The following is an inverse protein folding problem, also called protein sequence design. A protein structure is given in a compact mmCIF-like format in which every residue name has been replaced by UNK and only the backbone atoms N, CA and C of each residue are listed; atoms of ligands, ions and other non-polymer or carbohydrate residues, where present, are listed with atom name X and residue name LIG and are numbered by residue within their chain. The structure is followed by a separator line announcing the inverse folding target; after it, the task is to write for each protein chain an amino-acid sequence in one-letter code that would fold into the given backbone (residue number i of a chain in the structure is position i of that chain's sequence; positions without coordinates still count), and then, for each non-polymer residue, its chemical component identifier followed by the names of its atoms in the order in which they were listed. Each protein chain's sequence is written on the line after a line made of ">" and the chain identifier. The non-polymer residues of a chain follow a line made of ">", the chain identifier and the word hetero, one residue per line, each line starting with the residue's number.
data_IF_207339575307
#
_entry.id   IF_207339575307
#
_cell.length_a   1.000
_cell.length_b   1.000
_cell.length_c   1.000
_cell.angle_alpha   90.00
_cell.angle_beta   90.00
_cell.angle_gamma   90.00
#
_symmetry.space_group_name_H-M   'P 1'
#
loop_
_entity.id
_entity.type
_entity.pdbx_description
1 polymer ?
#
# COMPACT_ATOMS: atom_id res chain seq x y z
N UNK A 1 6.90 -20.35 -2.27
CA UNK A 1 6.32 -20.47 -3.10
C UNK A 1 4.12 -20.46 -2.81
N UNK A 2 3.69 -20.26 -3.42
CA UNK A 2 1.82 -20.10 -2.52
C UNK A 2 1.54 -20.90 -3.78
N UNK A 3 0.69 -22.44 -3.32
CA UNK A 3 0.18 -23.32 -4.05
C UNK A 3 -1.30 -23.74 -4.11
N UNK A 4 -1.83 -22.31 -4.48
CA UNK A 4 -2.87 -22.37 -4.98
C UNK A 4 -3.23 -21.42 -5.82
N UNK A 5 -2.57 -21.17 -6.72
CA UNK A 5 -3.48 -20.31 -8.16
C UNK A 5 -3.39 -20.66 -9.37
N UNK A 6 -4.37 -21.53 -9.48
CA UNK A 6 -5.07 -22.26 -10.89
C UNK A 6 -6.01 -21.03 -11.56
N UNK A 7 -4.62 -20.45 -12.68
CA UNK A 7 -4.80 -19.73 -13.83
C UNK A 7 -5.81 -20.79 -14.51
N UNK A 8 -7.11 -19.98 -14.66
CA UNK A 8 -8.38 -20.82 -15.34
C UNK A 8 -8.45 -20.22 -16.50
N UNK A 9 -7.12 -20.97 -17.42
CA UNK A 9 -7.32 -21.27 -18.70
C UNK A 9 -7.56 -22.13 -19.56
N UNK A 10 -7.66 -23.89 -18.48
CA UNK A 10 -7.83 -24.99 -18.81
C UNK A 10 -8.32 -25.76 -18.14
N UNK A 11 -9.31 -25.39 -17.38
CA UNK A 11 -10.68 -26.00 -17.00
C UNK A 11 -11.19 -27.08 -17.47
N UNK A 12 -11.66 -28.37 -17.53
CA UNK A 12 -12.28 -29.13 -18.36
C UNK A 12 -14.00 -28.65 -18.28
N UNK A 13 -14.95 -28.93 -19.46
CA UNK A 13 -16.04 -28.93 -18.72
C UNK A 13 -16.33 -29.65 -17.92
N UNK A 14 -15.94 -30.88 -17.56
CA UNK A 14 -16.70 -31.31 -16.28
C UNK A 14 -15.40 -31.08 -15.18
N UNK A 15 -14.39 -30.50 -15.21
CA UNK A 15 -14.18 -29.91 -13.60
C UNK A 15 -14.78 -28.40 -13.08
N UNK A 16 -15.17 -27.57 -14.18
CA UNK A 16 -16.20 -26.56 -14.18
C UNK A 16 -17.75 -27.25 -13.52
N UNK A 17 -18.50 -28.30 -13.76
CA UNK A 17 -19.19 -28.73 -13.77
C UNK A 17 -18.84 -29.31 -11.92
N UNK A 18 -17.79 -29.91 -11.56
CA UNK A 18 -17.78 -30.47 -10.24
C UNK A 18 -17.65 -29.18 -9.35
N UNK A 19 -17.04 -28.20 -9.80
CA UNK A 19 -17.24 -27.15 -8.98
C UNK A 19 -17.93 -26.67 -8.57
N UNK A 20 -19.20 -26.40 -9.93
CA UNK A 20 -20.40 -26.07 -9.72
C UNK A 20 -21.15 -26.83 -8.76
N UNK A 21 -21.14 -28.06 -9.02
CA UNK A 21 -21.94 -29.55 -7.96
C UNK A 21 -21.44 -28.99 -6.16
N UNK A 22 -20.18 -28.95 -6.66
CA UNK A 22 -19.43 -28.98 -5.05
C UNK A 22 -20.11 -27.70 -4.40
N UNK A 23 -20.01 -26.48 -5.14
CA UNK A 23 -21.07 -25.24 -4.54
C UNK A 23 -22.08 -25.14 -4.15
N UNK A 24 -22.91 -26.03 -5.21
CA UNK A 24 -24.51 -26.03 -5.05
C UNK A 24 -24.68 -27.01 -3.28
N UNK A 25 -23.97 -28.05 -3.07
CA UNK A 25 -24.01 -28.88 -2.30
C UNK A 25 -23.43 -28.23 -1.20
N UNK A 26 -22.69 -27.22 -1.33
CA UNK A 26 -22.18 -26.80 0.41
C UNK A 26 -22.90 -25.52 0.45
N UNK A 27 -23.70 -25.11 -0.46
CA UNK A 27 -24.61 -24.14 -0.40
C UNK A 27 -25.79 -24.46 -0.30
N UNK A 28 -26.65 -25.91 -0.11
CA UNK A 28 -28.03 -26.28 0.13
C UNK A 28 -28.47 -26.05 1.71
N UNK A 29 -27.84 -25.63 2.54
CA UNK A 29 -28.20 -25.50 4.06
C UNK A 29 -28.87 -24.04 4.12
N UNK A 30 -28.39 -23.37 3.16
CA UNK A 30 -28.04 -22.20 3.60
C UNK A 30 -29.43 -20.90 3.17
N UNK A 31 -30.60 -21.61 2.19
CA UNK A 31 -31.81 -20.55 1.72
C UNK A 31 -32.73 -21.35 2.28
N UNK A 32 -33.77 -21.01 3.11
CA UNK A 32 -34.92 -21.44 2.89
C UNK A 32 -36.22 -20.64 2.53
N UNK A 33 -36.94 -21.46 1.89
CA UNK A 33 -38.20 -21.03 1.22
C UNK A 33 -38.97 -19.98 1.83
N UNK A 34 -38.88 -18.60 1.13
CA UNK A 34 -39.18 -17.32 1.89
C UNK A 34 -41.02 -17.83 2.21
N UNK A 35 -41.79 -18.41 1.72
CA UNK A 35 -43.14 -18.64 1.55
C UNK A 35 -43.56 -19.95 2.76
N UNK A 36 -42.41 -21.06 3.05
CA UNK A 36 -42.94 -21.60 3.81
C UNK A 36 -41.79 -21.41 5.25
N UNK A 37 -40.65 -20.97 5.14
CA UNK A 37 -39.83 -20.36 6.42
C UNK A 37 -39.58 -21.85 6.70
N UNK A 38 -39.29 -23.16 6.39
CA UNK A 38 -38.99 -24.17 7.31
C UNK A 38 -38.33 -25.43 6.64
N UNK A 39 -38.19 -25.34 5.45
CA UNK A 39 -38.13 -26.40 4.12
C UNK A 39 -36.72 -25.76 3.60
N UNK A 40 -35.72 -26.56 3.47
CA UNK A 40 -34.61 -26.16 2.81
C UNK A 40 -34.66 -26.31 1.15
N UNK A 41 -34.04 -25.56 0.17
CA UNK A 41 -34.42 -25.23 -0.88
C UNK A 41 -33.24 -26.05 -1.64
N UNK A 42 -33.24 -26.81 -2.64
CA UNK A 42 -32.44 -27.36 -3.40
C UNK A 42 -32.20 -26.86 -4.89
N UNK A 43 -31.30 -26.89 -5.63
CA UNK A 43 -31.22 -26.82 -6.65
C UNK A 43 -31.35 -28.03 -7.86
N UNK A 44 -31.89 -27.68 -9.15
CA UNK A 44 -31.84 -28.92 -10.07
C UNK A 44 -31.89 -27.93 -11.29
N UNK A 45 -30.84 -29.08 -12.51
CA UNK A 45 -30.42 -28.54 -13.40
C UNK A 45 -31.24 -29.01 -14.48
N UNK A 46 -32.48 -28.57 -15.40
CA UNK A 46 -33.39 -28.91 -16.24
C UNK A 46 -32.05 -28.94 -17.73
N UNK A 47 -32.19 -29.86 -18.25
CA UNK A 47 -31.09 -30.43 -19.77
C UNK A 47 -30.65 -28.94 -20.49
N UNK A 48 -31.10 -28.13 -20.35
CA UNK A 48 -30.78 -26.52 -21.25
C UNK A 48 -29.94 -25.75 -20.61
N UNK A 49 -29.42 -26.26 -19.41
CA UNK A 49 -28.00 -25.03 -18.27
C UNK A 49 -29.37 -23.98 -17.88
N UNK A 50 -30.67 -24.82 -17.33
CA UNK A 50 -31.16 -23.75 -16.49
C UNK A 50 -31.84 -23.80 -15.18
N UNK A 51 -30.83 -23.52 -13.92
CA UNK A 51 -30.93 -24.12 -12.97
C UNK A 51 -32.67 -23.55 -12.11
N UNK A 52 -32.90 -24.52 -11.86
CA UNK A 52 -34.67 -24.55 -10.96
C UNK A 52 -33.86 -24.59 -9.69
N UNK A 53 -34.87 -23.70 -8.64
CA UNK A 53 -34.51 -23.94 -7.44
C UNK A 53 -36.16 -24.60 -6.78
N UNK A 54 -35.91 -25.72 -6.02
CA UNK A 54 -36.88 -26.04 -5.83
C UNK A 54 -36.99 -26.17 -4.17
N UNK A 55 -38.50 -26.03 -3.41
CA UNK A 55 -38.97 -26.09 -2.29
C UNK A 55 -39.36 -27.21 -1.60
N UNK A 56 -38.95 -28.51 -1.06
CA UNK A 56 -39.56 -29.47 0.10
C UNK A 56 -41.00 -29.19 0.40
N UNK A 57 -40.79 -28.04 0.89
CA UNK A 57 -42.47 -28.14 1.85
C UNK A 57 -43.36 -27.42 1.32
N UNK A 58 -43.19 -26.54 -0.01
CA UNK A 58 -44.55 -26.41 -0.93
C UNK A 58 -44.17 -26.73 -1.99
N UNK A 59 -43.45 -27.35 -2.85
CA UNK A 59 -43.57 -27.84 -3.75
C UNK A 59 -42.89 -26.87 -5.14
N UNK A 60 -42.64 -25.77 -4.49
CA UNK A 60 -42.81 -24.20 -5.41
C UNK A 60 -41.57 -24.24 -6.24
N UNK A 61 -41.31 -23.93 -7.69
CA UNK A 61 -40.21 -24.12 -8.65
C UNK A 61 -39.61 -22.46 -8.72
N UNK A 62 -38.71 -21.94 -9.03
CA UNK A 62 -37.97 -21.13 -9.05
C UNK A 62 -37.03 -20.75 -10.21
N UNK A 63 -36.86 -20.04 -11.31
CA UNK A 63 -36.17 -20.40 -12.36
C UNK A 63 -35.04 -19.09 -11.96
N UNK A 64 -33.77 -19.81 -11.46
CA UNK A 64 -32.37 -19.54 -10.97
C UNK A 64 -31.96 -18.36 -12.68
N UNK A 65 -32.05 -17.16 -12.87
CA UNK A 65 -32.00 -16.18 -13.85
C UNK A 65 -30.20 -15.91 -13.18
N UNK A 66 -29.34 -16.59 -14.41
CA UNK A 66 -27.58 -16.08 -14.92
C UNK A 66 -27.17 -14.90 -14.10
N UNK A 67 -28.30 -13.51 -13.44
CA UNK A 67 -27.09 -12.32 -12.66
C UNK A 67 -27.56 -12.77 -10.98
N UNK A 68 -28.65 -13.76 -11.52
CA UNK A 68 -28.26 -14.09 -9.51
C UNK A 68 -27.26 -14.99 -9.05
N UNK A 69 -26.99 -15.92 -9.94
CA UNK A 69 -25.57 -16.47 -9.62
C UNK A 69 -24.20 -15.40 -9.53
N UNK A 70 -24.29 -14.53 -10.25
CA UNK A 70 -23.27 -13.46 -10.53
C UNK A 70 -23.59 -12.73 -9.44
N UNK A 71 -24.29 -12.73 -8.71
CA UNK A 71 -24.78 -11.94 -7.70
C UNK A 71 -24.28 -12.28 -6.00
N UNK A 72 -25.15 -13.40 -5.92
CA UNK A 72 -24.28 -14.44 -5.13
C UNK A 72 -22.89 -14.45 -5.03
N UNK A 73 -22.23 -14.96 -6.16
CA UNK A 73 -20.79 -15.23 -5.83
C UNK A 73 -20.18 -13.99 -6.09
N UNK A 74 -20.79 -12.47 -5.81
CA UNK A 74 -20.13 -11.36 -5.85
C UNK A 74 -20.83 -10.70 -4.60
N UNK A 75 -21.78 -10.98 -3.93
CA UNK A 75 -22.11 -10.36 -2.55
C UNK A 75 -21.32 -11.01 -1.26
N UNK A 76 -20.59 -12.03 -1.57
CA UNK A 76 -19.83 -12.89 -0.62
C UNK A 76 -18.80 -11.99 0.04
N UNK A 77 -18.51 -10.98 -0.28
CA UNK A 77 -17.45 -9.43 0.04
C UNK A 77 -18.58 -8.74 0.95
N UNK A 78 -19.93 -8.56 1.15
CA UNK A 78 -20.33 -7.61 2.06
C UNK A 78 -21.13 -8.10 2.59
N UNK A 79 -21.08 -8.90 4.07
CA UNK A 79 -22.12 -8.83 5.26
C UNK A 79 -22.95 -7.81 5.60
N UNK A 80 -24.01 -8.04 5.38
CA UNK A 80 -25.15 -7.26 6.62
C UNK A 80 -25.17 -5.96 6.50
N UNK A 81 -26.49 -5.10 6.15
CA UNK A 81 -27.50 -4.63 7.17
C UNK A 81 -29.07 -3.77 6.22
N UNK A 82 -30.20 -4.25 5.73
CA UNK A 82 -31.22 -3.81 5.41
C UNK A 82 -32.18 -4.11 6.52
N UNK A 83 -32.77 -2.85 7.24
CA UNK A 83 -33.99 -3.16 7.92
C UNK A 83 -35.14 -2.95 6.71
N UNK A 84 -36.17 -3.46 6.88
CA UNK A 84 -37.56 -3.27 5.78
C UNK A 84 -38.29 -2.44 6.34
N UNK A 85 -38.57 -2.26 4.76
CA UNK A 85 -39.92 -1.30 4.17
C UNK A 85 -39.76 -0.56 2.80
N UNK A 86 -40.40 -1.24 1.92
CA UNK A 86 -40.41 -0.47 0.48
C UNK A 86 -40.87 0.45 0.63
N UNK A 87 -40.23 2.28 -0.18
CA UNK A 87 -40.91 3.24 -0.04
C UNK A 87 -41.51 2.99 -1.27
N UNK A 88 -42.64 4.06 -1.44
CA UNK A 88 -43.76 4.53 -2.79
C UNK A 88 -42.49 4.55 -3.67
N UNK A 89 -43.30 4.24 -5.08
CA UNK A 89 -42.35 4.68 -6.33
C UNK A 89 -42.13 6.52 -6.16
N UNK A 90 -41.63 7.24 -6.12
CA UNK A 90 -41.44 8.96 -5.90
C UNK A 90 -40.38 8.62 -7.21
N UNK A 91 -40.78 9.13 -8.24
CA UNK A 91 -39.77 9.91 -9.24
C UNK A 91 -39.02 10.53 -8.61
N UNK A 92 -37.79 10.09 -7.94
CA UNK A 92 -36.10 10.96 -7.49
C UNK A 92 -36.02 11.53 -8.60
N UNK A 93 -36.07 12.35 -8.38
CA UNK A 93 -35.48 13.54 -9.55
C UNK A 93 -33.52 13.55 -9.33
N UNK A 94 -32.69 12.94 -9.51
CA UNK A 94 -31.49 12.63 -9.54
C UNK A 94 -30.79 14.18 -10.21
N UNK A 95 -30.44 14.76 -9.11
CA UNK A 95 -29.59 15.92 -9.88
C UNK A 95 -27.89 15.92 -9.82
N UNK A 96 -27.90 16.59 -10.96
CA UNK A 96 -26.60 17.06 -11.65
C UNK A 96 -25.43 16.20 -10.69
N UNK A 97 -25.20 16.65 -9.45
CA UNK A 97 -24.27 16.71 -8.39
C UNK A 97 -24.51 15.32 -8.16
N UNK A 98 -25.53 14.51 -8.21
CA UNK A 98 -25.42 13.12 -7.84
C UNK A 98 -24.93 12.13 -8.63
N UNK A 99 -24.71 12.63 -9.86
CA UNK A 99 -24.34 12.17 -11.04
C UNK A 99 -22.81 12.42 -11.19
N UNK A 100 -22.29 13.82 -11.11
CA UNK A 100 -21.19 13.62 -11.06
C UNK A 100 -20.23 13.06 -9.70
N UNK A 101 -20.77 12.93 -8.82
CA UNK A 101 -20.52 12.16 -7.71
C UNK A 101 -20.66 10.76 -8.11
N UNK A 102 -21.32 10.28 -8.53
CA UNK A 102 -21.45 8.53 -9.17
C UNK A 102 -20.33 8.70 -9.83
N UNK A 103 -20.01 9.09 -10.97
CA UNK A 103 -19.27 8.90 -12.40
C UNK A 103 -17.53 9.28 -11.59
N UNK A 104 -17.27 9.67 -10.80
CA UNK A 104 -16.00 10.30 -9.77
C UNK A 104 -15.76 8.78 -9.04
N UNK A 105 -17.04 7.69 -8.65
CA UNK A 105 -16.83 6.67 -7.74
C UNK A 105 -16.49 5.28 -9.01
N UNK A 106 -17.00 5.56 -10.07
CA UNK A 106 -17.17 4.85 -11.21
C UNK A 106 -15.76 4.65 -11.61
N UNK A 107 -15.18 5.93 -12.04
CA UNK A 107 -13.73 6.01 -12.20
C UNK A 107 -12.46 5.49 -11.27
N UNK A 108 -13.02 5.42 -10.05
CA UNK A 108 -11.97 4.79 -9.21
C UNK A 108 -11.90 3.48 -8.71
N UNK A 109 -13.24 2.75 -9.16
CA UNK A 109 -13.52 1.28 -9.12
C UNK A 109 -12.69 0.43 -10.58
N UNK A 110 -12.69 1.47 -11.66
CA UNK A 110 -12.10 1.08 -12.81
C UNK A 110 -10.71 1.22 -13.10
N UNK A 111 -10.22 2.17 -11.84
CA UNK A 111 -8.51 1.60 -11.39
C UNK A 111 -8.18 0.49 -11.35
N UNK A 112 -6.98 -0.50 -11.44
CA UNK A 112 -6.50 -1.77 -11.45
C UNK A 112 -5.93 -1.26 -9.88
N UNK A 113 -5.90 -2.28 -9.22
CA UNK A 113 -5.79 -2.09 -7.61
C UNK A 113 -4.49 -1.65 -7.60
N UNK A 114 -3.69 -0.63 -7.08
CA UNK A 114 -2.32 -0.01 -7.00
C UNK A 114 -2.28 -1.33 -6.19
N UNK A 115 -0.86 -2.06 -7.09
CA UNK A 115 -0.28 -3.03 -6.33
C UNK A 115 0.80 -2.00 -5.22
N UNK A 116 0.29 -2.12 -4.15
CA UNK A 116 0.85 -1.52 -3.01
C UNK A 116 2.42 -2.35 -2.70
N UNK A 117 3.64 -1.17 -3.41
CA UNK A 117 4.92 -2.14 -3.49
C UNK A 117 5.38 -2.16 -1.93
N UNK A 118 5.39 -3.39 -1.76
CA UNK A 118 5.88 -3.92 -0.40
C UNK A 118 7.55 -3.45 -0.54
N UNK A 119 8.12 -2.26 0.29
CA UNK A 119 9.20 -1.87 0.53
C UNK A 119 9.98 -3.09 0.50
N UNK A 120 9.49 -4.09 1.43
CA UNK A 120 10.27 -5.36 1.37
C UNK A 120 10.74 -5.69 0.25
N UNK A 121 9.77 -5.69 -0.93
CA UNK A 121 10.83 -6.60 -1.98
C UNK A 121 11.93 -5.42 -3.02
N UNK A 122 11.69 -4.34 -2.79
CA UNK A 122 12.48 -3.56 -3.53
C UNK A 122 14.07 -3.35 -2.79
N UNK A 123 13.65 -3.64 -1.26
CA UNK A 123 14.97 -3.62 -0.56
C UNK A 123 15.33 -4.73 -0.80
N UNK A 124 15.17 -6.01 -1.13
CA UNK A 124 15.68 -7.44 -1.20
C UNK A 124 16.06 -7.88 -2.63
N UNK A 125 15.54 -7.13 -3.62
CA UNK A 125 16.03 -6.76 -4.96
C UNK A 125 17.07 -6.01 -5.02
N UNK A 126 17.56 -5.22 -4.13
CA UNK A 126 18.34 -4.45 -3.89
C UNK A 126 20.22 -4.56 -3.49
N UNK A 127 19.35 -5.74 -2.34
CA UNK A 127 20.58 -6.35 -1.91
C UNK A 127 21.24 -7.45 -2.63
N UNK A 128 19.98 -7.66 -3.61
CA UNK A 128 20.55 -9.66 -4.58
C UNK A 128 21.78 -8.73 -5.78
N UNK A 129 21.41 -7.87 -5.84
CA UNK A 129 22.15 -7.08 -7.19
C UNK A 129 23.40 -6.26 -6.72
N UNK A 130 24.36 -6.53 -5.64
CA UNK A 130 24.76 -5.31 -5.03
C UNK A 130 26.51 -6.01 -4.21
N UNK A 131 27.06 -6.95 -5.05
CA UNK A 131 28.04 -7.52 -5.38
C UNK A 131 29.18 -7.86 -6.33
N UNK A 132 30.01 -7.12 -6.57
CA UNK A 132 31.07 -6.86 -7.45
C UNK A 132 30.41 -5.16 -8.58
N UNK A 133 30.99 -4.57 -8.28
CA UNK A 133 30.65 -3.62 -9.32
C UNK A 133 31.45 -2.39 -9.16
N UNK A 134 32.89 -1.72 -8.52
CA UNK A 134 33.13 -0.65 -8.11
C UNK A 134 34.01 0.16 -9.39
N UNK A 135 34.35 -0.91 -10.46
CA UNK A 135 34.72 -0.07 -11.29
C UNK A 135 34.31 -0.09 -13.12
N UNK A 136 33.15 0.54 -13.22
CA UNK A 136 33.33 0.98 -14.71
C UNK A 136 32.52 1.94 -14.68
N UNK A 137 32.40 3.14 -14.56
CA UNK A 137 31.63 4.44 -15.43
C UNK A 137 32.02 5.27 -16.42
N UNK A 138 32.18 4.44 -17.58
CA UNK A 138 32.78 5.72 -18.96
C UNK A 138 31.45 5.44 -19.28
N UNK A 139 31.29 6.73 -19.80
CA UNK A 139 30.68 7.11 -20.36
C UNK A 139 29.50 6.21 -21.19
N UNK A 140 28.09 6.40 -21.00
CA UNK A 140 27.84 5.76 -22.05
C UNK A 140 25.91 6.37 -21.52
N UNK A 141 25.54 7.31 -22.38
CA UNK A 141 24.21 8.22 -22.27
C UNK A 141 23.13 7.71 -21.15
N UNK A 142 23.22 6.73 -19.77
CA UNK A 142 22.86 6.64 -19.08
C UNK A 142 22.94 7.07 -17.71
N UNK A 143 23.00 8.61 -17.19
CA UNK A 143 23.61 9.28 -16.30
C UNK A 143 22.92 8.70 -15.23
N UNK A 144 23.00 7.64 -14.30
CA UNK A 144 22.26 7.09 -13.01
C UNK A 144 22.58 8.77 -12.10
N UNK A 145 21.18 8.84 -11.34
CA UNK A 145 21.14 10.00 -10.75
C UNK A 145 21.48 9.38 -9.25
N UNK A 146 22.44 9.60 -8.18
CA UNK A 146 22.66 9.45 -6.62
C UNK A 146 21.57 9.72 -6.25
N UNK A 147 21.06 9.35 -5.09
CA UNK A 147 20.60 9.55 -3.66
C UNK A 147 21.96 10.47 -3.02
N UNK A 148 21.76 11.84 -2.33
CA UNK A 148 22.42 12.31 -1.97
C UNK A 148 21.86 12.63 -0.06
N UNK A 149 22.74 12.86 0.62
CA UNK A 149 22.53 13.12 2.48
C UNK A 149 23.18 14.78 2.78
N UNK A 150 22.90 15.74 2.75
CA UNK A 150 23.57 16.92 2.54
C UNK A 150 23.01 17.80 4.33
N UNK A 151 23.91 18.51 4.73
CA UNK A 151 23.24 18.88 6.52
C UNK A 151 23.80 20.32 6.23
N UNK A 152 23.16 21.33 6.35
CA UNK A 152 22.93 22.73 6.22
C UNK A 152 23.30 23.33 7.56
N UNK A 153 24.34 22.41 8.66
CA UNK A 153 24.22 23.22 10.10
C UNK A 153 23.72 22.52 11.11
N UNK A 154 22.14 22.65 10.77
CA UNK A 154 20.83 22.36 11.63
C UNK A 154 20.18 20.81 10.81
N UNK A 155 19.62 20.81 9.80
CA UNK A 155 18.95 19.65 9.18
C UNK A 155 19.57 19.43 8.15
N UNK A 156 19.07 17.91 7.62
CA UNK A 156 19.38 17.45 6.71
C UNK A 156 18.73 16.92 5.36
N UNK A 157 19.13 17.20 3.93
CA UNK A 157 18.16 17.65 3.04
C UNK A 157 18.74 15.71 2.63
N UNK A 158 17.24 15.48 1.90
CA UNK A 158 17.51 13.91 1.21
C UNK A 158 17.38 14.30 0.21
N UNK A 159 17.47 14.21 -1.18
CA UNK A 159 17.83 14.20 -2.74
C UNK A 159 18.10 13.57 -3.62
N UNK A 160 17.75 13.37 -4.73
CA UNK A 160 18.39 13.03 -6.43
C UNK A 160 19.17 14.07 -7.04
N UNK A 161 20.30 13.57 -7.48
CA UNK A 161 21.16 14.46 -8.44
C UNK A 161 21.96 13.79 -9.55
N UNK A 162 22.34 14.08 -10.33
CA UNK A 162 23.62 13.55 -11.32
C UNK A 162 24.84 13.84 -10.68
N UNK A 163 24.93 14.67 -9.98
CA UNK A 163 26.28 15.92 -9.69
C UNK A 163 25.91 16.30 -8.51
N UNK A 164 25.52 15.38 -7.19
CA UNK A 164 25.29 15.64 -5.94
C UNK A 164 26.70 17.20 -5.39
N UNK A 165 27.63 17.22 -5.90
CA UNK A 165 28.73 18.19 -5.56
C UNK A 165 28.19 19.83 -6.70
N UNK A 166 27.85 19.88 -7.61
CA UNK A 166 27.14 21.09 -8.11
C UNK A 166 25.99 20.89 -7.76
N UNK A 167 25.05 20.00 -7.43
CA UNK A 167 23.57 20.26 -6.44
C UNK A 167 24.18 21.06 -5.08
N UNK A 168 25.16 21.05 -4.59
CA UNK A 168 25.54 21.33 -3.30
C UNK A 168 25.50 22.77 -3.27
N UNK A 169 26.39 23.35 -4.34
CA UNK A 169 26.85 24.47 -4.86
C UNK A 169 25.66 25.35 -4.99
N UNK A 170 24.43 24.92 -6.03
CA UNK A 170 23.30 25.59 -6.32
C UNK A 170 22.24 25.70 -5.34
N UNK A 171 22.51 24.87 -4.07
CA UNK A 171 21.82 24.97 -2.78
C UNK A 171 22.62 26.38 -1.45
N UNK A 172 23.83 26.34 -1.61
CA UNK A 172 24.28 27.38 -0.83
C UNK A 172 24.43 28.89 -1.60
N UNK A 173 23.13 29.20 -2.23
CA UNK A 173 22.23 30.89 -2.38
C UNK A 173 22.93 31.34 -1.68
N UNK A 174 23.27 31.20 -0.20
CA UNK A 174 23.38 32.50 0.71
C UNK A 174 24.94 32.45 1.41
N UNK A 175 25.79 33.59 1.03
CA UNK A 175 27.15 33.30 1.66
C UNK A 175 27.55 33.11 3.27
N UNK A 176 26.41 33.21 4.08
CA UNK A 176 25.94 32.50 5.77
C UNK A 176 25.69 30.74 5.91
N UNK A 177 25.29 29.83 4.33
CA UNK A 177 24.91 28.91 4.79
C UNK A 177 26.13 27.98 4.42
N UNK A 178 26.59 26.97 4.87
CA UNK A 178 27.80 26.16 4.40
C UNK A 178 26.98 24.72 4.75
N UNK A 179 26.48 24.15 3.26
CA UNK A 179 25.91 23.20 3.38
C UNK A 179 27.08 21.68 3.01
N UNK A 180 27.11 20.81 3.64
CA UNK A 180 28.01 19.67 4.16
C UNK A 180 27.41 18.66 2.92
N UNK A 181 28.03 18.35 2.10
CA UNK A 181 27.81 16.58 1.40
C UNK A 181 28.47 15.74 2.20
N UNK A 182 27.36 15.20 3.21
CA UNK A 182 27.50 13.81 3.92
C UNK A 182 28.04 12.46 3.41
N UNK A 183 27.33 11.97 2.15
CA UNK A 183 27.20 11.05 1.69
C UNK A 183 25.95 10.82 0.18
N UNK A 184 26.84 10.30 -0.68
CA UNK A 184 26.11 9.61 -1.90
C UNK A 184 25.77 8.19 -2.26
N UNK A 185 24.90 7.64 -2.70
CA UNK A 185 24.47 6.55 -2.63
C UNK A 185 23.54 6.13 -4.16
N UNK A 186 23.94 5.19 -4.78
CA UNK A 186 23.21 4.07 -6.10
C UNK A 186 22.56 3.15 -5.12
N UNK A 187 22.82 2.95 -4.57
CA UNK A 187 21.34 1.66 -3.98
C UNK A 187 20.47 1.85 -3.60
N UNK A 188 20.07 2.84 -2.94
CA UNK A 188 18.85 3.55 -2.13
C UNK A 188 18.34 4.46 -3.12
N UNK A 189 17.15 4.66 -3.22
CA UNK A 189 15.76 5.85 -3.85
C UNK A 189 15.72 6.59 -2.74
N UNK A 190 15.92 8.00 -3.23
CA UNK A 190 15.38 8.99 -2.31
C UNK A 190 13.85 8.87 -1.54
N UNK A 191 13.07 7.95 -3.01
CA UNK A 191 11.51 7.97 -2.46
C UNK A 191 11.09 6.91 -0.79
N UNK A 192 12.39 5.98 -0.90
CA UNK A 192 12.61 5.25 0.16
C UNK A 192 12.71 5.66 1.30
N UNK A 193 14.26 6.79 1.44
CA UNK A 193 14.47 7.06 2.78
C UNK A 193 13.57 8.33 2.76
N UNK A 194 12.96 9.10 1.99
CA UNK A 194 11.77 9.77 2.32
C UNK A 194 10.61 9.09 2.88
N UNK A 195 10.28 7.78 2.47
CA UNK A 195 9.26 7.09 3.43
C UNK A 195 9.31 6.94 4.60
N UNK A 196 10.77 6.39 4.93
CA UNK A 196 11.22 5.96 5.74
C UNK A 196 11.31 6.68 7.44
N UNK A 197 12.31 8.15 6.49
CA UNK A 197 12.18 9.16 7.76
C UNK A 197 10.82 10.18 7.69
N UNK A 198 9.48 9.86 7.11
CA UNK A 198 8.37 10.42 7.17
C UNK A 198 8.26 11.69 8.46
N UNK A 199 8.24 10.70 9.90
CA UNK A 199 7.86 10.97 11.07
C UNK A 199 8.64 12.40 11.71
N UNK A 200 9.80 12.39 11.29
CA UNK A 200 10.99 13.65 11.25
C UNK A 200 11.36 14.71 10.36
N UNK A 201 10.77 14.28 9.58
CA UNK A 201 10.53 15.61 8.01
C UNK A 201 10.18 16.81 8.85
N UNK A 202 10.69 17.98 8.55
CA UNK A 202 10.43 19.68 8.93
C UNK A 202 9.46 20.21 8.20
N UNK A 203 8.44 21.07 8.93
CA UNK A 203 7.12 21.00 8.38
C UNK A 203 6.69 22.52 8.60
N UNK A 204 7.71 23.09 9.91
CA UNK A 204 7.59 24.55 10.00
C UNK A 204 7.80 25.39 9.28
N UNK A 205 8.55 24.92 8.21
CA UNK A 205 9.12 26.33 7.40
C UNK A 205 8.27 25.40 5.27
N UNK A 206 7.57 25.98 5.06
CA UNK A 206 7.23 25.58 3.56
C UNK A 206 8.38 25.11 2.44
N UNK A 207 9.63 25.89 2.53
CA UNK A 207 10.96 25.96 1.98
C UNK A 207 11.52 24.37 2.27
N UNK A 208 11.53 23.73 3.45
CA UNK A 208 12.34 22.56 4.04
C UNK A 208 11.41 21.47 3.82
N UNK A 209 10.80 21.29 2.74
CA UNK A 209 9.88 20.12 2.34
C UNK A 209 10.34 18.73 2.22
N UNK A 210 11.85 18.94 1.98
CA UNK A 210 12.64 18.33 1.84
C UNK A 210 13.74 17.98 2.35
N UNK A 211 13.79 18.45 3.99
CA UNK A 211 14.99 18.24 4.92
C UNK A 211 13.91 17.89 6.26
N UNK A 212 15.02 16.98 6.59
CA UNK A 212 14.55 16.18 7.73
C UNK A 212 15.55 16.90 9.28
N UNK A 213 14.75 16.38 10.49
CA UNK A 213 15.86 16.86 11.51
C UNK A 213 15.94 15.63 12.12
N UNK A 214 17.25 15.07 11.75
CA UNK A 214 17.89 13.62 11.76
C UNK A 214 18.63 13.61 13.15
N UNK A 215 18.28 12.64 14.27
CA UNK A 215 18.67 12.86 15.38
C UNK A 215 20.17 11.79 15.02
N UNK A 216 21.20 11.69 16.03
CA UNK A 216 22.02 10.66 15.63
C UNK A 216 21.74 9.36 15.58
N UNK A 217 20.78 8.65 16.07
CA UNK A 217 20.31 7.23 15.87
C UNK A 217 19.84 7.29 14.33
N UNK A 218 18.76 8.12 14.02
CA UNK A 218 18.43 8.35 12.18
C UNK A 218 19.34 8.74 11.19
N UNK A 219 20.19 9.15 11.73
CA UNK A 219 21.75 9.84 11.08
C UNK A 219 22.55 8.14 10.50
N UNK A 220 22.52 7.61 11.68
CA UNK A 220 23.45 6.33 11.80
C UNK A 220 22.55 5.38 10.68
N UNK A 221 21.16 4.88 10.79
CA UNK A 221 20.38 4.11 10.33
C UNK A 221 20.24 4.91 8.60
N UNK A 222 20.56 6.17 8.54
CA UNK A 222 20.25 6.95 7.34
C UNK A 222 21.35 6.73 6.37
N UNK A 223 22.54 6.92 7.08
CA UNK A 223 24.21 6.32 6.48
C UNK A 223 24.23 4.66 6.43
N UNK A 224 23.64 3.85 7.14
CA UNK A 224 23.81 2.19 6.56
C UNK A 224 22.79 1.95 5.58
N UNK A 225 21.43 2.71 5.55
CA UNK A 225 20.69 2.43 4.48
C UNK A 225 21.51 2.86 3.46
N UNK A 226 21.82 3.94 3.10
CA UNK A 226 22.67 4.71 2.16
C UNK A 226 24.07 3.54 1.40
N UNK A 227 24.73 3.10 2.41
CA UNK A 227 25.87 2.33 2.14
C UNK A 227 25.04 0.94 1.85
N UNK A 228 23.76 0.49 1.44
CA UNK A 228 23.58 -0.99 1.84
C UNK A 228 23.56 -1.62 3.16
N UNK A 229 23.76 -1.55 3.87
CA UNK A 229 24.30 -2.14 5.22
C UNK A 229 22.52 -1.81 6.06
N UNK A 230 21.69 -1.11 5.75
CA UNK A 230 20.73 -1.05 6.22
C UNK A 230 19.77 -2.11 6.80
N UNK A 231 19.53 -2.12 7.89
CA UNK A 231 18.34 -3.24 8.90
C UNK A 231 17.04 -3.05 8.37
N UNK A 232 16.54 -3.80 7.98
CA UNK A 232 15.23 -3.59 6.93
C UNK A 232 14.06 -3.43 8.16
N UNK A 233 14.51 -4.17 9.05
CA UNK A 233 13.23 -4.23 10.03
C UNK A 233 13.10 -2.84 11.04
N UNK A 234 14.61 -2.45 10.99
CA UNK A 234 14.69 -0.35 11.64
C UNK A 234 14.09 0.24 10.81
N UNK A 235 14.43 -0.03 9.39
CA UNK A 235 13.76 0.89 8.47
C UNK A 235 12.12 0.84 8.18
N UNK A 236 11.61 -0.27 8.84
CA UNK A 236 10.16 -0.61 8.87
C UNK A 236 9.54 -0.07 10.18
N UNK A 237 10.36 -0.34 11.23
CA UNK A 237 9.65 0.19 12.79
C UNK A 237 9.53 2.06 12.45
N UNK A 238 10.62 2.42 11.69
CA UNK A 238 10.59 4.47 12.43
C UNK A 238 9.46 4.57 10.74
N UNK A 239 9.46 3.49 9.67
CA UNK A 239 8.15 3.98 9.06
C UNK A 239 7.08 4.16 9.35
N UNK A 240 6.78 2.88 10.68
CA UNK A 240 5.72 3.16 11.25
C UNK A 240 5.05 3.61 12.05
N UNK A 241 6.29 4.78 12.66
CA UNK A 241 6.44 5.74 13.58
C UNK A 241 5.34 6.87 13.05
N UNK A 242 4.39 7.01 13.88
CA UNK A 242 3.37 8.50 14.03
C UNK A 242 4.45 9.57 13.99
N UNK A 243 4.08 10.79 13.36
CA UNK A 243 4.89 11.92 13.75
C UNK A 243 4.89 12.51 15.16
N UNK A 244 3.69 11.79 16.17
CA UNK A 244 3.73 12.91 17.10
C UNK A 244 5.25 11.60 18.17
N UNK A 245 4.97 10.29 17.63
CA UNK A 245 6.17 9.54 18.28
C UNK A 245 7.89 9.72 17.65
N UNK A 246 7.59 10.12 16.57
CA UNK A 246 9.15 10.25 16.01
C UNK A 246 9.46 12.06 16.93
N UNK A 247 8.68 12.58 16.94
CA UNK A 247 9.11 14.17 17.24
C UNK A 247 9.41 13.61 18.96
N UNK A 248 8.81 12.79 19.79
CA UNK A 248 9.22 12.40 21.14
C UNK A 248 9.97 11.84 21.03
N UNK A 249 10.38 11.02 20.31
CA UNK A 249 11.92 10.02 20.25
C UNK A 249 12.95 11.10 19.78
N UNK A 250 13.22 11.86 19.07
CA UNK A 250 14.16 13.01 18.96
C UNK A 250 14.05 14.08 20.44
N UNK A 251 13.07 14.44 20.81
CA UNK A 251 13.27 14.89 22.30
C UNK A 251 13.94 14.52 23.44
N UNK A 252 13.65 13.18 23.15
CA UNK A 252 14.33 12.30 24.30
C UNK A 252 15.64 12.42 23.95
N UNK A 253 16.01 12.00 22.91
CA UNK A 253 17.53 11.77 22.56
C UNK A 253 18.27 13.14 22.74
N UNK A 254 17.69 14.30 22.57
CA UNK A 254 18.07 15.55 22.72
C UNK A 254 18.59 15.65 24.36
N UNK A 255 17.59 15.75 24.74
CA UNK A 255 17.64 15.37 26.14
C UNK A 255 19.09 14.75 26.78
N UNK A 256 18.79 13.54 26.70
CA UNK A 256 20.10 12.72 27.14
C UNK A 256 21.56 13.48 26.59
N UNK A 257 21.36 13.80 25.53
CA UNK A 257 22.82 14.37 24.90
C UNK A 257 22.95 15.82 25.69
N UNK A 258 22.14 16.42 26.07
CA UNK A 258 22.13 17.80 27.07
C UNK A 258 22.81 17.12 28.51
N UNK A 259 21.98 16.26 29.29
CA UNK A 259 22.47 15.73 30.48
C UNK A 259 24.10 14.81 30.16
N UNK A 260 24.54 14.65 29.56
CA UNK A 260 26.04 13.87 29.16
C UNK A 260 26.96 15.09 28.82
N UNK A 261 26.43 15.80 28.41
CA UNK A 261 27.53 17.47 28.23
C UNK A 261 27.54 17.89 29.73
N UNK A 262 26.46 18.00 30.68
CA UNK A 262 26.34 18.96 31.93
C UNK A 262 27.77 17.70 32.58
N UNK A 263 27.50 16.68 32.85
CA UNK A 263 28.25 16.16 33.05
C UNK A 263 29.28 16.13 33.11
N UNK A 264 30.11 16.19 31.91
CA UNK A 264 31.38 16.53 31.32
C UNK A 264 31.88 18.11 31.62
N UNK A 265 30.98 18.68 32.01
CA UNK A 265 31.69 19.93 32.74
C UNK A 265 31.66 20.27 34.21
N UNK A 266 31.48 19.20 34.94
CA UNK A 266 30.94 19.49 36.33
C UNK A 266 32.58 18.35 36.86
N UNK A 267 33.31 18.11 36.21
CA UNK A 267 34.68 17.16 36.29
C UNK A 267 35.80 17.86 35.90
#
# INVERSE_FOLDING_TARGET
>A
MDPLRIDNKYASPEEERRVKEMAINQFNPLFHCVFCNSSPLWISTTGKNQYIINCSGCGKKYPLRRRIIQHVTRDLRVNLNWKKTPPKKEKIKVTRQQIRIGNKKLKQLRQPPKQRNSVFLQVRESNLMGLNGTQAIKQGKNRTSLTYLMFDGRYYKIGMAQDPEARRKDLETSPGIKIKLIETSAYIKEKTLHKTFRSVRVKSNPHLKEWFDLGPKDLSLCLRLMRGEGNAAEAAELSMLTKKQGKARLKTEQEKLRFDDDIMKGF
#
